data_IF_801724006274
#
_entry.id   IF_801724006274
#
_cell.length_a   1.000
_cell.length_b   1.000
_cell.length_c   1.000
_cell.angle_alpha   90.00
_cell.angle_beta   90.00
_cell.angle_gamma   90.00
#
_symmetry.space_group_name_H-M   'P 1'
#
loop_
_entity.id
_entity.type
_entity.pdbx_description
1 polymer ?
#
# COMPACT_ATOMS: atom_id res chain seq x y z
N UNK A 1 15.18 10.67 21.55
CA UNK A 1 14.43 11.11 20.51
C UNK A 1 14.39 10.19 19.51
N UNK A 2 13.87 9.40 19.46
CA UNK A 2 13.59 8.27 18.55
C UNK A 2 13.73 7.85 16.49
N UNK A 3 15.24 7.36 16.35
CA UNK A 3 15.36 7.07 15.04
C UNK A 3 13.78 7.16 14.37
N UNK A 4 13.29 5.75 15.06
CA UNK A 4 11.99 5.39 13.96
C UNK A 4 11.49 6.84 13.51
N UNK A 5 10.94 7.32 14.41
CA UNK A 5 10.40 8.95 14.36
C UNK A 5 10.86 9.81 13.13
N UNK A 6 12.32 9.24 12.89
CA UNK A 6 13.11 10.26 11.72
C UNK A 6 13.15 8.91 10.61
N UNK A 7 12.90 7.99 10.69
CA UNK A 7 12.29 6.82 9.39
C UNK A 7 11.28 7.34 9.13
N UNK A 8 10.07 7.29 9.77
CA UNK A 8 8.64 7.37 9.26
C UNK A 8 9.07 8.82 8.40
N UNK A 9 9.49 10.03 9.23
CA UNK A 9 8.88 11.10 8.58
C UNK A 9 10.01 10.98 7.30
N UNK A 10 10.58 10.88 6.83
CA UNK A 10 11.88 10.72 6.04
C UNK A 10 10.98 9.59 4.96
N UNK A 11 10.46 8.44 4.81
CA UNK A 11 9.93 7.77 3.76
C UNK A 11 8.73 8.71 3.25
N UNK A 12 8.38 9.24 3.72
CA UNK A 12 7.29 10.28 3.04
C UNK A 12 7.83 11.80 2.50
N UNK A 13 8.87 12.04 2.75
CA UNK A 13 9.53 13.40 2.14
C UNK A 13 10.30 13.04 0.83
N UNK A 14 10.38 11.51 0.37
CA UNK A 14 11.44 11.36 -0.81
C UNK A 14 10.68 12.24 -2.42
N UNK A 15 9.84 12.31 -2.10
CA UNK A 15 9.06 12.88 -3.26
C UNK A 15 9.12 14.34 -3.93
N UNK A 16 10.25 15.00 -2.73
CA UNK A 16 10.04 16.47 -2.65
C UNK A 16 11.25 17.15 -3.18
N UNK A 17 12.45 16.47 -3.36
CA UNK A 17 13.59 17.36 -3.36
C UNK A 17 13.83 17.36 -5.33
N UNK A 18 13.16 17.98 -6.22
CA UNK A 18 13.36 17.62 -7.51
C UNK A 18 12.87 19.56 -7.77
N UNK A 19 13.79 20.21 -6.96
CA UNK A 19 13.93 21.88 -7.58
C UNK A 19 15.48 22.16 -8.16
N UNK A 20 15.33 22.64 -9.04
CA UNK A 20 16.39 22.98 -10.62
C UNK A 20 17.48 23.90 -10.13
N UNK A 21 18.70 23.30 -10.70
CA UNK A 21 19.11 24.18 -11.30
C UNK A 21 20.02 24.03 -12.67
N UNK A 22 20.16 24.61 -13.72
CA UNK A 22 21.55 23.94 -15.03
C UNK A 22 22.43 24.62 -14.44
N UNK A 23 23.63 24.54 -15.20
CA UNK A 23 23.87 24.85 -16.49
C UNK A 23 25.17 23.53 -17.08
N UNK A 24 24.98 23.07 -18.42
CA UNK A 24 26.43 23.17 -19.49
C UNK A 24 26.56 22.01 -19.80
N UNK A 25 26.47 21.33 -20.96
CA UNK A 25 27.05 21.04 -22.42
C UNK A 25 28.02 20.25 -22.42
N UNK A 26 27.60 18.52 -22.69
CA UNK A 26 27.55 17.92 -23.90
C UNK A 26 29.41 17.27 -23.80
N UNK A 27 29.64 16.21 -24.60
CA UNK A 27 29.52 15.33 -25.16
C UNK A 27 29.08 13.55 -25.40
N UNK A 28 27.85 13.17 -25.62
CA UNK A 28 27.79 11.91 -26.24
C UNK A 28 28.29 10.36 -25.80
N UNK A 29 27.70 9.54 -25.67
CA UNK A 29 27.82 8.04 -26.20
C UNK A 29 26.37 7.38 -25.80
N UNK A 30 26.05 6.66 -27.11
CA UNK A 30 24.70 5.91 -27.00
C UNK A 30 24.16 5.06 -26.46
N UNK A 31 23.21 5.32 -25.27
CA UNK A 31 23.39 4.12 -24.02
C UNK A 31 21.79 4.09 -24.48
N UNK A 32 21.12 2.75 -24.64
CA UNK A 32 20.02 2.46 -25.12
C UNK A 32 18.94 3.07 -23.86
N UNK A 33 17.96 3.81 -24.07
CA UNK A 33 17.02 4.28 -22.87
C UNK A 33 16.65 2.53 -22.54
N UNK A 34 16.29 2.02 -21.91
CA UNK A 34 15.09 1.43 -21.16
C UNK A 34 14.01 1.64 -22.02
N UNK A 35 13.19 0.72 -22.38
CA UNK A 35 12.15 0.65 -23.46
C UNK A 35 11.26 0.95 -21.95
N UNK A 36 10.34 1.99 -22.15
CA UNK A 36 9.14 1.77 -21.15
C UNK A 36 8.45 0.54 -21.96
N UNK A 37 7.92 0.08 -20.79
CA UNK A 37 6.94 -1.37 -20.58
C UNK A 37 5.77 -1.24 -21.81
N UNK A 38 5.47 -1.06 -22.92
CA UNK A 38 4.43 -0.89 -23.75
C UNK A 38 3.28 -1.49 -22.85
N UNK A 39 2.50 -0.51 -22.45
CA UNK A 39 1.22 -0.63 -22.05
C UNK A 39 0.35 -1.83 -22.67
N UNK A 40 -0.31 -2.77 -22.30
CA UNK A 40 -1.16 -3.86 -22.81
C UNK A 40 -2.12 -3.11 -23.76
N UNK A 41 -2.52 -1.92 -22.71
CA UNK A 41 -3.77 -1.06 -23.19
C UNK A 41 -3.46 -0.29 -24.37
N UNK A 42 -2.31 0.27 -25.16
CA UNK A 42 -2.28 1.23 -26.20
C UNK A 42 -2.87 0.50 -26.84
N UNK A 43 -3.06 -0.94 -27.22
CA UNK A 43 -3.74 -1.61 -28.62
C UNK A 43 -4.95 -1.46 -28.45
N UNK A 44 -5.63 -1.70 -27.46
CA UNK A 44 -6.58 -2.16 -27.28
C UNK A 44 -8.12 -0.86 -27.39
N UNK A 45 -8.90 -1.46 -28.12
CA UNK A 45 -10.57 -0.56 -28.43
C UNK A 45 -11.12 -0.65 -27.14
N UNK A 46 -11.65 0.71 -27.67
CA UNK A 46 -12.72 1.68 -26.30
C UNK A 46 -13.26 0.65 -25.53
N UNK A 47 -13.97 -0.54 -26.67
CA UNK A 47 -15.16 -1.55 -25.99
C UNK A 47 -14.24 -2.76 -25.57
N UNK A 48 -12.86 -3.43 -25.51
CA UNK A 48 -12.41 -4.51 -25.62
C UNK A 48 -12.22 -4.12 -23.87
N UNK A 49 -11.27 -2.91 -24.01
CA UNK A 49 -11.03 -2.10 -22.55
C UNK A 49 -12.36 -2.11 -21.93
N UNK A 50 -13.63 -1.56 -22.18
CA UNK A 50 -15.02 -1.67 -20.71
C UNK A 50 -14.66 -2.34 -20.73
N UNK A 51 -14.88 -3.50 -21.40
CA UNK A 51 -15.41 -5.13 -21.11
C UNK A 51 -14.27 -5.42 -19.86
N UNK A 52 -12.98 -5.73 -20.45
CA UNK A 52 -11.94 -5.90 -19.53
C UNK A 52 -12.00 -5.39 -17.98
N UNK A 53 -12.24 -4.15 -17.71
CA UNK A 53 -13.07 -3.16 -16.51
C UNK A 53 -13.53 -3.66 -16.18
N UNK A 54 -15.00 -4.28 -16.70
CA UNK A 54 -16.21 -5.38 -16.20
C UNK A 54 -15.72 -6.36 -15.81
N UNK A 55 -14.36 -6.81 -15.61
CA UNK A 55 -14.16 -8.04 -15.15
C UNK A 55 -13.75 -7.79 -13.51
N UNK A 56 -14.40 -8.21 -12.81
CA UNK A 56 -14.06 -8.48 -11.44
C UNK A 56 -13.71 -9.68 -10.38
N UNK A 57 -14.33 -11.25 -10.75
CA UNK A 57 -14.19 -12.02 -9.94
C UNK A 57 -12.50 -12.89 -11.41
N UNK A 58 -12.06 -13.56 -10.64
CA UNK A 58 -10.99 -14.26 -10.95
C UNK A 58 -10.65 -15.66 -10.03
N UNK A 59 -11.65 -16.35 -10.32
CA UNK A 59 -11.67 -17.84 -9.71
C UNK A 59 -12.66 -17.15 -8.58
N UNK A 60 -12.13 -17.94 -7.07
CA UNK A 60 -12.35 -17.38 -6.04
C UNK A 60 -12.25 -16.15 -5.25
N UNK A 61 -11.40 -15.37 -6.47
CA UNK A 61 -11.06 -13.86 -5.63
C UNK A 61 -11.85 -12.78 -6.46
N UNK A 62 -12.10 -11.93 -5.75
CA UNK A 62 -12.98 -10.77 -6.30
C UNK A 62 -12.42 -9.63 -6.19
N UNK A 63 -11.92 -8.79 -6.76
CA UNK A 63 -11.60 -7.48 -6.87
C UNK A 63 -11.83 -6.47 -6.15
N UNK A 64 -11.88 -5.49 -5.83
CA UNK A 64 -12.39 -3.82 -5.36
C UNK A 64 -12.49 -3.22 -6.74
N UNK A 65 -13.71 -2.07 -6.25
CA UNK A 65 -13.41 -1.25 -7.29
C UNK A 65 -12.35 -0.38 -7.82
N UNK A 66 -11.29 -0.30 -6.90
CA UNK A 66 -10.15 0.67 -7.14
C UNK A 66 -8.57 0.18 -8.24
N UNK A 67 -8.79 -1.05 -8.15
CA UNK A 67 -7.66 -2.05 -9.20
C UNK A 67 -8.11 -2.88 -9.75
N UNK A 68 -7.42 -2.86 -11.07
CA UNK A 68 -7.31 -3.30 -12.65
C UNK A 68 -6.30 -4.21 -12.87
N UNK A 69 -6.06 -5.66 -13.06
CA UNK A 69 -4.83 -5.97 -13.04
C UNK A 69 -4.65 -5.36 -14.69
N UNK A 70 -3.66 -5.53 -15.85
CA UNK A 70 -3.02 -5.82 -16.77
C UNK A 70 -4.10 -6.43 -17.48
N UNK A 71 -4.30 -6.18 -19.12
CA UNK A 71 -4.58 -6.30 -20.33
C UNK A 71 -4.48 -7.76 -20.48
N UNK A 72 -3.16 -8.22 -20.44
CA UNK A 72 -2.35 -9.19 -20.73
C UNK A 72 -2.86 -10.48 -20.07
N UNK A 73 -2.92 -9.94 -18.37
CA UNK A 73 -3.03 -11.04 -17.93
C UNK A 73 -2.16 -12.36 -17.30
N UNK A 74 -0.42 -11.35 -17.10
CA UNK A 74 0.29 -12.23 -17.26
C UNK A 74 0.53 -12.79 -15.89
N UNK A 75 -0.59 -11.87 -14.72
CA UNK A 75 -0.96 -12.48 -13.49
C UNK A 75 -2.28 -12.66 -13.05
N UNK A 76 -2.61 -13.90 -12.65
CA UNK A 76 -4.15 -14.04 -12.13
C UNK A 76 -3.98 -13.32 -10.90
N UNK A 77 -5.16 -13.04 -10.04
CA UNK A 77 -5.26 -12.23 -8.82
C UNK A 77 -5.46 -13.67 -8.21
N UNK A 78 -5.33 -13.61 -6.97
CA UNK A 78 -5.54 -14.57 -5.70
C UNK A 78 -5.18 -13.77 -4.24
N UNK A 79 -5.65 -15.05 -3.65
CA UNK A 79 -6.10 -14.25 -2.14
C UNK A 79 -4.61 -15.05 -1.32
N UNK A 80 -3.62 -14.58 -0.56
CA UNK A 80 -2.71 -15.26 -0.10
C UNK A 80 -1.94 -13.87 0.88
N UNK A 81 -0.70 -14.42 1.11
CA UNK A 81 0.50 -13.60 1.89
C UNK A 81 1.39 -14.56 1.43
N UNK A 82 2.84 -13.12 1.33
CA UNK A 82 3.84 -13.83 1.06
C UNK A 82 4.96 -13.30 2.75
N UNK A 83 5.76 -13.48 3.22
CA UNK A 83 7.38 -12.70 3.48
C UNK A 83 7.78 -12.09 2.51
N UNK A 84 8.49 -10.68 2.93
CA UNK A 84 9.55 -9.77 2.12
C UNK A 84 10.29 -9.40 3.12
N UNK A 85 11.36 -8.58 2.86
CA UNK A 85 12.39 -7.77 3.47
C UNK A 85 11.96 -6.36 3.02
N UNK A 86 11.80 -5.00 3.52
CA UNK A 86 12.06 -3.90 3.33
C UNK A 86 13.21 -3.67 3.98
N UNK A 87 13.99 -3.19 2.80
CA UNK A 87 15.74 -2.71 2.80
C UNK A 87 15.70 -1.33 3.09
N UNK A 88 15.68 -0.55 4.30
CA UNK A 88 16.34 1.19 4.54
C UNK A 88 17.45 1.68 4.28
N UNK A 89 18.03 1.77 2.99
CA UNK A 89 19.09 2.23 2.58
C UNK A 89 19.41 3.42 3.57
N UNK A 90 18.94 4.25 4.27
CA UNK A 90 19.50 5.25 5.25
C UNK A 90 20.08 4.80 6.33
N UNK A 91 19.19 3.49 7.09
CA UNK A 91 19.62 2.80 8.13
C UNK A 91 20.41 2.03 7.99
N UNK A 92 20.71 0.82 6.57
CA UNK A 92 21.30 0.20 6.58
C UNK A 92 20.57 -1.46 7.09
N UNK A 93 19.32 -1.13 7.35
CA UNK A 93 18.93 -2.71 8.25
C UNK A 93 17.48 -3.25 7.14
N UNK A 94 17.08 -4.29 7.69
CA UNK A 94 16.49 -5.25 7.29
C UNK A 94 15.36 -4.67 8.02
N UNK A 95 14.11 -4.71 7.67
CA UNK A 95 12.50 -4.87 8.48
C UNK A 95 12.05 -6.14 7.74
N UNK A 96 11.67 -6.88 8.19
CA UNK A 96 10.37 -8.28 8.14
C UNK A 96 9.26 -7.25 7.98
N UNK A 97 8.53 -7.97 6.36
CA UNK A 97 7.39 -7.19 5.66
C UNK A 97 6.60 -8.61 5.61
N UNK A 98 5.15 -8.38 6.06
CA UNK A 98 4.21 -9.81 5.61
C UNK A 98 3.61 -8.70 4.23
N UNK A 99 3.37 -9.12 2.79
CA UNK A 99 2.59 -8.57 2.29
C UNK A 99 1.25 -9.68 1.57
N UNK A 100 0.41 -9.19 1.82
CA UNK A 100 -1.28 -10.10 1.48
C UNK A 100 -2.29 -9.49 0.92
N UNK A 101 -2.64 -10.31 0.32
CA UNK A 101 -3.89 -10.01 -0.78
C UNK A 101 -5.30 -10.60 -0.32
N UNK A 102 -6.41 -10.07 0.14
CA UNK A 102 -7.76 -10.73 0.56
C UNK A 102 -8.45 -10.14 -0.47
N UNK A 103 -9.77 -11.07 -1.23
CA UNK A 103 -10.87 -10.92 -1.87
C UNK A 103 -11.68 -9.58 -1.11
N UNK A 104 -12.06 -8.87 -1.84
CA UNK A 104 -12.69 -7.89 -1.64
C UNK A 104 -13.55 -7.69 -0.19
N UNK A 105 -14.57 -8.48 -0.44
CA UNK A 105 -15.29 -9.19 0.56
C UNK A 105 -14.71 -9.41 2.16
N UNK A 106 -13.42 -10.03 2.40
CA UNK A 106 -12.60 -10.39 3.15
C UNK A 106 -11.78 -9.15 3.72
N UNK A 107 -11.28 -8.15 2.57
CA UNK A 107 -10.20 -7.14 2.96
C UNK A 107 -10.33 -6.31 4.21
N UNK A 108 -11.78 -5.26 3.89
CA UNK A 108 -11.83 -5.01 5.53
C UNK A 108 -11.35 -5.44 6.67
N UNK A 109 -12.44 -6.73 6.73
CA UNK A 109 -12.51 -7.49 8.06
C UNK A 109 -10.90 -7.73 8.46
N UNK A 110 -10.04 -8.61 7.47
CA UNK A 110 -8.90 -8.66 7.11
C UNK A 110 -7.96 -7.23 7.85
N UNK A 111 -8.02 -6.32 7.51
CA UNK A 111 -7.38 -5.22 7.97
C UNK A 111 -7.62 -4.32 9.15
N UNK A 112 -8.85 -5.14 9.84
CA UNK A 112 -9.50 -4.48 11.16
C UNK A 112 -8.58 -5.34 12.02
N UNK A 113 -8.98 -6.86 11.79
CA UNK A 113 -7.99 -7.95 12.88
C UNK A 113 -6.58 -7.97 13.06
N UNK A 114 -5.94 -7.09 11.75
CA UNK A 114 -4.71 -6.60 11.68
C UNK A 114 -3.99 -5.68 12.40
N UNK A 115 -5.09 -4.92 12.98
CA UNK A 115 -4.44 -4.06 13.82
C UNK A 115 -4.55 -4.02 15.23
N UNK A 116 -5.21 -5.28 15.63
CA UNK A 116 -5.01 -5.63 17.02
C UNK A 116 -3.80 -5.88 17.86
N UNK A 117 -2.63 -6.50 17.44
CA UNK A 117 -1.45 -6.82 17.54
C UNK A 117 -0.48 -5.64 17.80
N UNK A 118 -1.09 -4.00 17.49
CA UNK A 118 -0.41 -3.18 17.14
C UNK A 118 -0.41 -2.15 19.00
N UNK A 119 -1.52 -3.17 19.63
CA UNK A 119 -2.10 -2.31 20.79
C UNK A 119 -2.82 -1.29 21.08
N UNK A 120 -3.20 -0.98 21.89
CA UNK A 120 -4.70 -0.01 22.66
C UNK A 120 -4.41 1.47 22.20
N UNK A 121 -2.99 1.76 22.03
CA UNK A 121 -2.77 3.11 21.06
C UNK A 121 -2.16 3.53 20.21
N UNK A 122 -2.59 4.01 19.23
CA UNK A 122 -2.01 4.09 18.07
C UNK A 122 -2.02 5.54 17.26
N UNK A 123 -0.94 5.56 16.18
CA UNK A 123 -0.76 6.78 15.67
C UNK A 123 -1.16 6.38 13.95
N UNK A 124 -1.84 7.54 13.41
CA UNK A 124 -2.52 7.00 11.90
C UNK A 124 -2.16 8.02 10.77
N UNK A 125 -1.56 7.45 10.06
CA UNK A 125 -1.61 8.34 8.85
C UNK A 125 -2.33 7.67 7.65
N UNK A 126 -2.69 9.07 6.83
CA UNK A 126 -4.00 8.68 5.79
C UNK A 126 -3.66 9.74 4.49
N UNK A 127 -3.17 8.77 3.63
CA UNK A 127 -2.83 9.49 2.38
C UNK A 127 -3.91 9.16 1.42
N UNK A 128 -4.02 10.63 0.43
CA UNK A 128 -4.48 10.82 -0.49
C UNK A 128 -3.91 11.51 -2.08
N UNK A 129 -3.97 11.13 -3.26
CA UNK A 129 -3.59 11.38 -4.16
C UNK A 129 -5.06 12.15 -4.97
N UNK A 130 -6.17 12.34 -5.11
CA UNK A 130 -6.96 13.03 -5.64
C UNK A 130 -6.67 14.59 -5.65
N UNK A 131 -6.04 15.12 -4.54
CA UNK A 131 -5.61 16.66 -4.74
C UNK A 131 -4.29 16.32 -5.75
N UNK A 132 -4.01 16.48 -7.03
CA UNK A 132 -3.09 16.83 -7.82
C UNK A 132 -3.06 18.42 -7.54
N UNK A 133 -3.15 19.14 -6.53
CA UNK A 133 -2.85 20.58 -6.08
C UNK A 133 -1.07 20.33 -6.76
N UNK A 134 -0.90 21.71 -7.38
CA UNK A 134 0.70 22.41 -7.43
C UNK A 134 1.62 21.79 -6.13
N UNK A 135 1.60 21.19 -4.77
CA UNK A 135 2.14 21.24 -3.75
C UNK A 135 1.98 19.88 -3.08
N UNK A 136 2.00 18.74 -3.54
CA UNK A 136 2.47 17.08 -3.36
C UNK A 136 1.00 16.64 -2.55
N UNK A 137 1.01 15.56 -2.27
CA UNK A 137 0.12 14.35 -1.68
C UNK A 137 0.16 14.61 -0.34
N UNK A 138 -1.07 14.65 -0.19
CA UNK A 138 -1.90 15.24 1.31
C UNK A 138 -1.91 14.41 2.21
N UNK A 139 -0.84 14.63 3.50
CA UNK A 139 -0.63 13.55 4.39
C UNK A 139 -1.56 13.75 5.16
N UNK A 140 -2.32 13.57 6.18
CA UNK A 140 -2.89 13.70 7.24
C UNK A 140 -2.80 12.68 8.56
N UNK A 141 -2.57 13.34 9.58
CA UNK A 141 -1.72 12.77 10.71
C UNK A 141 -2.66 12.89 12.11
N UNK A 142 -2.80 11.51 12.43
CA UNK A 142 -3.37 11.55 14.28
C UNK A 142 -2.46 10.44 15.09
N UNK A 143 -1.89 11.63 15.89
CA UNK A 143 -0.94 10.61 17.00
C UNK A 143 -2.10 10.37 18.13
N UNK A 144 -1.79 9.11 19.16
CA UNK A 144 -2.16 8.91 20.35
C UNK A 144 -3.98 8.86 20.00
N UNK A 145 -4.61 8.18 18.85
CA UNK A 145 -5.55 7.56 19.24
C UNK A 145 -5.97 5.96 19.44
N UNK A 146 -7.17 6.04 20.33
CA UNK A 146 -7.54 4.74 21.35
C UNK A 146 -8.36 3.88 20.30
N UNK A 147 -7.37 2.77 19.83
CA UNK A 147 -7.89 1.49 18.90
C UNK A 147 -9.44 1.22 19.05
N UNK A 148 -10.06 1.03 19.81
CA UNK A 148 -11.64 1.06 19.62
C UNK A 148 -12.54 2.42 18.85
N UNK A 149 -11.71 3.44 19.48
CA UNK A 149 -12.27 4.77 18.53
C UNK A 149 -11.58 4.81 17.41
N UNK A 150 -10.48 4.24 16.95
CA UNK A 150 -10.16 4.33 15.46
C UNK A 150 -11.15 3.28 14.60
N UNK A 151 -11.27 2.27 15.32
CA UNK A 151 -11.81 1.29 14.04
C UNK A 151 -13.45 1.30 14.66
N UNK A 152 -14.14 2.26 15.11
CA UNK A 152 -15.02 2.81 14.95
C UNK A 152 -15.47 3.58 13.71
N UNK A 153 -14.56 4.36 13.75
CA UNK A 153 -14.28 5.60 12.37
C UNK A 153 -14.31 4.92 11.32
N UNK A 154 -13.14 3.59 11.32
CA UNK A 154 -12.79 3.07 10.04
C UNK A 154 -13.87 2.48 9.27
N UNK A 155 -14.86 1.53 10.13
CA UNK A 155 -15.97 1.20 9.68
C UNK A 155 -17.06 2.22 8.95
N UNK A 156 -17.09 2.99 9.53
CA UNK A 156 -17.81 4.51 8.56
C UNK A 156 -17.28 5.15 7.52
N UNK A 157 -16.23 4.22 6.96
CA UNK A 157 -15.08 5.00 6.19
C UNK A 157 -14.86 3.68 5.36
N UNK A 158 -15.33 2.00 5.42
CA UNK A 158 -14.76 1.15 4.41
C UNK A 158 -15.06 0.97 3.60
N UNK A 159 -16.28 1.73 2.75
CA UNK A 159 -16.47 1.59 1.05
C UNK A 159 -15.29 2.74 0.51
N UNK A 160 -15.08 3.70 1.20
CA UNK A 160 -13.86 4.94 1.07
C UNK A 160 -12.66 3.45 0.92
N UNK A 161 -12.31 3.03 1.33
CA UNK A 161 -11.20 2.30 1.94
C UNK A 161 -10.69 1.25 1.15
N UNK A 162 -11.87 0.34 0.96
CA UNK A 162 -11.82 -1.00 -0.23
C UNK A 162 -11.84 -0.55 -1.22
N UNK A 163 -12.87 0.87 -1.63
CA UNK A 163 -12.84 0.66 -3.30
C UNK A 163 -12.39 1.91 -3.79
N UNK A 164 -12.10 2.71 -3.28
CA UNK A 164 -11.01 4.18 -3.89
C UNK A 164 -9.64 3.46 -4.09
N UNK A 165 -8.89 3.70 -5.10
CA UNK A 165 -7.53 3.53 -5.56
C UNK A 165 -6.88 4.67 -5.48
N UNK A 166 -7.12 5.44 -4.91
CA UNK A 166 -6.27 6.87 -4.32
C UNK A 166 -6.33 7.25 -3.02
N UNK A 167 -7.30 6.57 -2.09
CA UNK A 167 -6.77 6.73 -0.66
C UNK A 167 -5.36 4.82 -0.29
N UNK A 168 -5.34 5.78 0.85
CA UNK A 168 -4.13 4.65 1.30
C UNK A 168 -4.26 5.09 3.02
N UNK A 169 -4.05 4.01 3.91
CA UNK A 169 -4.07 4.30 5.30
C UNK A 169 -2.80 3.44 6.30
N UNK A 170 -2.20 3.91 7.17
CA UNK A 170 -1.43 3.46 8.07
C UNK A 170 -1.28 3.19 9.40
N UNK A 171 -1.57 2.51 10.28
CA UNK A 171 -1.45 2.39 11.54
C UNK A 171 -0.30 1.98 11.93
N UNK A 172 0.24 2.77 12.87
CA UNK A 172 1.48 2.27 13.69
C UNK A 172 1.41 2.03 15.22
N UNK A 173 1.96 1.59 16.01
CA UNK A 173 2.51 1.28 17.40
C UNK A 173 3.23 2.85 17.40
N UNK A 174 2.84 3.20 18.81
CA UNK A 174 4.06 5.01 19.00
C UNK A 174 4.93 4.64 19.74
N UNK A 175 5.22 3.07 20.59
CA UNK A 175 5.80 2.27 21.44
C UNK A 175 7.09 1.39 21.17
N UNK A 176 6.18 0.90 19.68
CA UNK A 176 7.16 -0.31 19.30
C UNK A 176 6.99 -0.32 17.77
N UNK A 177 8.47 -0.40 16.73
CA UNK A 177 8.58 -0.19 15.39
C UNK A 177 7.98 -1.38 14.43
N UNK A 178 6.26 -1.39 14.85
CA UNK A 178 5.18 -1.87 13.79
C UNK A 178 4.40 -1.16 13.27
N UNK A 179 3.69 -1.39 12.22
CA UNK A 179 3.28 -0.41 11.27
C UNK A 179 1.60 -1.80 10.17
N UNK A 180 0.72 -1.36 10.24
CA UNK A 180 0.42 -1.92 9.04
C UNK A 180 -0.74 -0.93 8.43
N UNK A 181 -0.03 -1.31 7.10
CA UNK A 181 -1.07 -0.66 5.77
C UNK A 181 -2.03 -1.10 5.41
N UNK A 182 -2.71 -0.58 4.96
CA UNK A 182 -4.03 -0.87 3.64
C UNK A 182 -3.47 0.65 2.73
N UNK A 183 -2.90 -0.28 1.60
CA UNK A 183 -2.28 0.62 0.77
C UNK A 183 -3.16 1.00 -0.32
N UNK A 184 -2.80 1.79 -1.34
CA UNK A 184 -3.55 2.63 -2.56
C UNK A 184 -4.03 1.35 -3.43
N UNK A 185 -2.89 0.48 -3.27
CA UNK A 185 -3.33 -0.92 -4.25
C UNK A 185 -3.96 -2.08 -4.04
N UNK A 186 -4.30 -2.06 -2.14
CA UNK A 186 -5.85 -2.83 -1.56
C UNK A 186 -4.45 -4.08 -1.53
N UNK A 187 -3.56 -3.32 -1.24
CA UNK A 187 -2.35 -4.39 -0.06
C UNK A 187 -2.55 -4.40 1.19
N UNK A 188 -2.34 -5.31 2.20
CA UNK A 188 -2.29 -5.45 3.43
C UNK A 188 -0.86 -5.66 3.84
N UNK A 189 -0.29 -4.40 4.12
CA UNK A 189 1.10 -5.00 4.21
C UNK A 189 1.08 -4.97 5.78
N UNK A 190 2.13 -5.69 6.49
CA UNK A 190 2.79 -5.22 8.03
C UNK A 190 4.36 -5.33 8.07
N UNK A 191 4.42 -4.27 8.91
CA UNK A 191 6.10 -4.26 9.22
C UNK A 191 6.43 -4.21 10.62
N UNK A 192 7.52 -5.31 10.66
CA UNK A 192 7.78 -5.35 12.12
C UNK A 192 9.13 -6.57 12.14
N UNK A 193 9.80 -6.38 13.43
CA UNK A 193 10.42 -7.55 13.70
C UNK A 193 9.70 -8.80 13.97
N UNK A 194 8.78 -8.86 14.60
CA UNK A 194 7.81 -10.02 15.22
C UNK A 194 6.57 -10.45 14.45
N UNK A 195 6.54 -10.98 13.83
CA UNK A 195 5.30 -11.01 12.69
C UNK A 195 4.17 -11.79 13.07
N UNK A 196 4.97 -12.92 13.53
CA UNK A 196 3.94 -14.47 14.20
C UNK A 196 2.66 -13.54 14.58
N UNK A 197 2.12 -12.85 15.32
CA UNK A 197 0.84 -12.47 15.50
C UNK A 197 0.49 -12.05 14.48
N UNK A 198 0.13 -11.71 13.44
CA UNK A 198 -0.01 -11.15 12.42
C UNK A 198 -0.44 -12.25 11.26
N UNK A 199 0.47 -13.17 11.61
CA UNK A 199 0.63 -14.54 10.33
C UNK A 199 -0.38 -15.26 11.26
N UNK A 200 -0.44 -15.18 12.23
CA UNK A 200 -1.93 -15.83 13.32
C UNK A 200 -3.33 -15.18 12.46
N UNK A 201 -3.06 -13.37 12.57
CA UNK A 201 -4.49 -13.07 11.97
C UNK A 201 -5.00 -13.46 10.62
N UNK A 202 -3.88 -13.57 10.19
CA UNK A 202 -4.47 -13.64 8.30
C UNK A 202 -4.80 -15.37 8.09
N UNK A 203 -3.85 -16.59 8.97
CA UNK A 203 -4.41 -17.58 8.74
C UNK A 203 -5.92 -17.94 9.53
N UNK A 204 -6.25 -16.66 10.57
CA UNK A 204 -8.08 -17.22 10.86
C UNK A 204 -8.68 -16.63 10.10
N UNK A 205 -8.06 -15.22 9.40
CA UNK A 205 -8.73 -14.93 7.80
C UNK A 205 -8.90 -15.65 6.58
N UNK A 206 -8.48 -16.57 6.47
CA UNK A 206 -8.63 -18.07 5.83
C UNK A 206 -7.59 -17.17 4.39
N UNK A 207 -6.32 -16.16 4.96
CA UNK A 207 -5.49 -15.82 4.09
C UNK A 207 -4.32 -16.94 3.93
N UNK A 208 -3.87 -17.18 3.36
CA UNK A 208 -3.15 -18.56 3.37
C UNK A 208 -1.58 -18.08 2.84
N UNK A 209 -0.26 -18.50 2.96
CA UNK A 209 0.54 -18.71 3.16
C UNK A 209 1.04 -18.57 1.43
N UNK A 210 1.54 -17.88 0.99
CA UNK A 210 2.09 -18.72 -0.60
C UNK A 210 3.84 -18.22 -0.55
#
# INVERSE_FOLDING_TARGET
>A
MGFLKEFFNNVFQEEDAAGGTAPSAVPTSPSAAPATPESGFETISESELEAHLGIARYGSFVLTDAVRPSYDLEVVPSAGYRHDVYRDEQAGRNVPVLMAAASRDDLFDAFMELLEPLGQVVDVVIESSHAYSRSGRQECYREHIDMPILQSILYDFEDLLVNDGCTGIAVLNPGLPQEVQFDEHKLLIVYGRDLEPYERVLSHCNIPCR
#
